data_IF_383478800201
#
_entry.id   IF_383478800201
#
_cell.length_a   1.000
_cell.length_b   1.000
_cell.length_c   1.000
_cell.angle_alpha   90.00
_cell.angle_beta   90.00
_cell.angle_gamma   90.00
#
_symmetry.space_group_name_H-M   'P 1'
#
loop_
_entity.id
_entity.type
_entity.pdbx_description
1 polymer ?
#
# COMPACT_ATOMS: atom_id res chain seq x y z
N UNK A 1 -14.63 6.59 12.45
CA UNK A 1 -15.06 5.38 11.62
C UNK A 1 -15.66 6.52 10.22
N UNK A 2 -15.05 6.71 8.94
CA UNK A 2 -15.15 7.39 7.98
C UNK A 2 -16.39 6.40 7.26
N UNK A 3 -17.73 7.02 7.08
CA UNK A 3 -18.29 6.83 6.03
C UNK A 3 -18.08 6.19 4.58
N UNK A 4 -18.00 4.76 4.50
CA UNK A 4 -16.87 4.61 2.78
C UNK A 4 -18.44 4.47 2.31
N UNK A 5 -18.07 5.83 1.23
CA UNK A 5 -18.55 6.52 0.18
C UNK A 5 -18.68 4.89 -0.73
N UNK A 6 -19.56 3.91 -0.76
CA UNK A 6 -19.51 2.91 -1.66
C UNK A 6 -19.44 3.33 -3.06
N UNK A 7 -19.03 2.86 -4.08
CA UNK A 7 -19.89 2.69 -5.27
C UNK A 7 -21.20 2.71 -4.83
N UNK A 8 -22.09 3.60 -5.71
CA UNK A 8 -23.49 3.70 -5.59
C UNK A 8 -23.95 2.09 -5.56
N UNK A 9 -24.55 1.87 -5.01
CA UNK A 9 -24.85 -0.05 -5.01
C UNK A 9 -25.82 -0.39 -6.26
N UNK A 10 -26.13 0.50 -6.70
CA UNK A 10 -26.46 0.63 -8.07
C UNK A 10 -25.29 0.69 -9.63
N UNK A 11 -24.43 0.71 -9.60
CA UNK A 11 -23.73 0.46 -10.58
C UNK A 11 -22.66 -0.68 -10.87
N UNK A 12 -22.77 -1.33 -9.68
CA UNK A 12 -22.57 -2.87 -9.46
C UNK A 12 -23.87 -3.67 -9.78
N UNK A 13 -24.77 -3.44 -9.76
CA UNK A 13 -25.89 -4.16 -9.83
C UNK A 13 -25.94 -3.77 -11.54
N UNK A 14 -25.55 -2.81 -12.24
CA UNK A 14 -25.91 -2.11 -13.50
C UNK A 14 -24.91 -3.25 -14.34
N UNK A 15 -23.40 -3.46 -13.47
CA UNK A 15 -22.83 -4.25 -14.55
C UNK A 15 -23.45 -5.81 -14.74
N UNK A 16 -23.79 -6.13 -13.55
CA UNK A 16 -24.50 -7.37 -13.80
C UNK A 16 -25.54 -7.53 -14.47
N UNK A 17 -26.49 -6.41 -14.72
CA UNK A 17 -27.43 -6.05 -15.24
C UNK A 17 -26.51 -5.81 -17.02
N UNK A 18 -25.98 -5.41 -17.60
CA UNK A 18 -25.05 -5.28 -18.95
C UNK A 18 -24.58 -6.78 -19.02
N UNK A 19 -24.54 -7.08 -18.31
CA UNK A 19 -24.08 -9.17 -18.32
C UNK A 19 -25.31 -10.13 -18.21
N UNK A 20 -26.20 -9.48 -17.97
CA UNK A 20 -27.62 -10.66 -18.01
C UNK A 20 -28.23 -10.36 -18.90
N UNK A 21 -28.01 -8.97 -19.45
CA UNK A 21 -28.45 -8.15 -21.34
C UNK A 21 -27.77 -9.38 -22.11
N UNK A 22 -26.14 -9.74 -22.12
CA UNK A 22 -25.76 -10.17 -22.95
C UNK A 22 -25.92 -11.86 -22.67
N UNK A 23 -26.18 -12.10 -21.50
CA UNK A 23 -27.01 -13.80 -21.35
C UNK A 23 -28.08 -14.27 -22.15
N UNK A 24 -28.80 -12.59 -22.35
CA UNK A 24 -29.89 -13.16 -22.51
C UNK A 24 -29.83 -13.27 -24.23
N UNK A 25 -29.27 -12.70 -24.94
CA UNK A 25 -29.16 -12.54 -26.36
C UNK A 25 -28.02 -13.80 -26.70
N UNK A 26 -27.16 -14.55 -25.47
CA UNK A 26 -26.47 -15.84 -26.10
C UNK A 26 -26.97 -16.67 -26.69
N UNK A 27 -28.73 -16.74 -26.76
CA UNK A 27 -29.05 -17.86 -27.79
C UNK A 27 -29.09 -17.61 -28.70
N UNK A 28 -28.85 -16.06 -29.45
CA UNK A 28 -29.27 -15.58 -30.56
C UNK A 28 -27.92 -15.24 -31.08
N UNK A 29 -26.53 -15.14 -30.19
CA UNK A 29 -25.64 -15.02 -30.71
C UNK A 29 -24.87 -16.82 -30.81
N UNK A 30 -25.42 -17.52 -30.29
CA UNK A 30 -25.61 -19.24 -30.90
C UNK A 30 -26.27 -19.45 -31.70
N UNK A 31 -27.54 -19.11 -32.15
CA UNK A 31 -27.99 -19.02 -33.47
C UNK A 31 -27.03 -18.51 -34.40
N UNK A 32 -26.66 -17.39 -34.49
CA UNK A 32 -25.45 -16.64 -35.70
C UNK A 32 -24.51 -17.01 -35.47
N UNK A 33 -24.10 -17.46 -34.77
CA UNK A 33 -22.62 -18.60 -34.99
C UNK A 33 -22.99 -20.26 -35.64
N UNK A 34 -24.30 -20.45 -34.98
CA UNK A 34 -24.64 -21.67 -35.25
C UNK A 34 -24.44 -21.56 -37.07
N UNK A 35 -25.48 -20.64 -37.12
CA UNK A 35 -25.66 -20.40 -39.09
C UNK A 35 -24.42 -20.31 -39.51
N UNK A 36 -23.28 -19.60 -39.04
CA UNK A 36 -21.88 -19.17 -40.07
C UNK A 36 -21.36 -20.66 -40.17
N UNK A 37 -21.32 -21.64 -38.60
CA UNK A 37 -20.12 -22.95 -38.49
C UNK A 37 -21.13 -24.05 -39.57
N UNK A 38 -21.92 -24.13 -39.43
CA UNK A 38 -23.05 -24.89 -40.15
C UNK A 38 -23.01 -25.89 -39.11
N UNK A 39 -23.77 -25.45 -37.67
CA UNK A 39 -24.35 -26.63 -36.32
C UNK A 39 -25.81 -25.93 -35.76
N UNK A 40 -26.49 -26.74 -36.07
CA UNK A 40 -27.88 -26.62 -35.70
C UNK A 40 -27.84 -26.22 -34.01
N UNK A 41 -28.58 -24.87 -33.68
CA UNK A 41 -27.74 -24.63 -31.91
C UNK A 41 -29.44 -25.29 -31.05
N UNK A 42 -30.42 -25.37 -32.18
CA UNK A 42 -31.45 -26.25 -31.39
C UNK A 42 -31.25 -27.64 -30.68
N UNK A 43 -29.87 -28.37 -31.74
CA UNK A 43 -29.30 -29.80 -31.12
C UNK A 43 -27.74 -29.79 -29.99
N UNK A 44 -27.47 -28.28 -29.82
CA UNK A 44 -26.41 -28.38 -28.31
C UNK A 44 -27.11 -28.32 -27.19
N UNK A 45 -26.65 -29.94 -26.44
CA UNK A 45 -26.78 -30.04 -25.43
C UNK A 45 -26.47 -29.03 -24.41
N UNK A 46 -27.55 -29.16 -23.42
CA UNK A 46 -28.08 -28.26 -22.32
C UNK A 46 -26.70 -28.08 -21.22
N UNK A 47 -25.67 -29.01 -21.47
CA UNK A 47 -24.60 -28.68 -20.76
C UNK A 47 -23.57 -28.10 -21.35
N UNK A 48 -23.61 -28.06 -23.05
CA UNK A 48 -22.84 -27.42 -23.79
C UNK A 48 -23.22 -26.16 -23.75
N UNK A 49 -24.36 -25.65 -23.74
CA UNK A 49 -24.73 -24.11 -23.72
C UNK A 49 -24.24 -23.84 -22.36
N UNK A 50 -24.42 -24.40 -21.07
CA UNK A 50 -24.02 -23.99 -19.91
C UNK A 50 -22.50 -23.60 -19.74
N UNK A 51 -21.73 -24.59 -20.61
CA UNK A 51 -20.60 -24.39 -20.89
C UNK A 51 -19.64 -23.17 -22.04
N UNK A 52 -20.64 -22.67 -22.28
CA UNK A 52 -20.37 -21.89 -23.55
C UNK A 52 -21.12 -20.68 -22.93
N UNK A 53 -22.00 -20.38 -21.97
CA UNK A 53 -22.18 -19.30 -21.30
C UNK A 53 -21.07 -18.95 -20.86
N UNK A 54 -20.78 -19.52 -19.57
CA UNK A 54 -19.66 -19.95 -19.04
C UNK A 54 -18.14 -19.48 -19.70
N UNK A 55 -18.23 -19.89 -21.13
CA UNK A 55 -16.40 -19.17 -21.36
C UNK A 55 -16.98 -17.86 -21.92
N UNK A 56 -18.40 -17.14 -22.50
CA UNK A 56 -18.98 -16.51 -23.04
C UNK A 56 -18.65 -15.31 -21.88
N UNK A 57 -18.94 -15.58 -20.72
CA UNK A 57 -18.96 -14.60 -19.58
C UNK A 57 -17.47 -14.32 -18.81
N UNK A 58 -16.35 -15.42 -19.06
CA UNK A 58 -14.83 -15.34 -18.47
C UNK A 58 -14.07 -14.70 -20.32
N UNK A 59 -14.54 -14.82 -21.15
CA UNK A 59 -14.74 -13.21 -22.17
C UNK A 59 -15.28 -12.59 -22.39
N UNK A 60 -16.09 -12.20 -20.93
CA UNK A 60 -17.09 -10.64 -21.10
C UNK A 60 -16.32 -9.70 -20.51
N UNK A 61 -15.24 -10.02 -19.78
CA UNK A 61 -14.62 -9.01 -18.94
C UNK A 61 -13.55 -8.34 -19.79
N UNK A 62 -13.19 -8.51 -20.87
CA UNK A 62 -12.28 -7.59 -21.66
C UNK A 62 -13.30 -6.91 -22.63
N UNK A 63 -14.83 -7.70 -23.19
CA UNK A 63 -15.54 -7.09 -23.88
C UNK A 63 -16.65 -5.99 -23.11
N UNK A 64 -16.62 -5.49 -21.83
CA UNK A 64 -17.82 -4.92 -21.19
C UNK A 64 -17.45 -3.68 -21.74
N UNK A 65 -15.93 -2.86 -21.69
CA UNK A 65 -16.33 -1.09 -22.42
C UNK A 65 -17.10 -1.16 -23.73
N UNK A 66 -17.06 -1.97 -24.82
CA UNK A 66 -17.71 -2.41 -25.95
C UNK A 66 -19.12 -2.18 -26.00
N UNK A 67 -20.20 -3.09 -25.03
CA UNK A 67 -21.13 -2.96 -24.61
C UNK A 67 -21.40 -1.95 -23.78
N UNK A 68 -20.57 -1.15 -23.40
CA UNK A 68 -21.39 -0.80 -22.60
C UNK A 68 -21.40 1.08 -23.74
N UNK A 69 -20.99 0.73 -24.45
CA UNK A 69 -20.57 1.55 -25.97
C UNK A 69 -21.95 2.21 -26.59
N UNK A 70 -22.28 0.73 -27.08
CA UNK A 70 -23.59 0.60 -27.72
C UNK A 70 -24.87 0.84 -27.03
N UNK A 71 -24.78 0.18 -25.53
CA UNK A 71 -25.47 0.39 -25.16
C UNK A 71 -25.61 2.07 -24.32
N UNK A 72 -24.96 2.44 -24.54
CA UNK A 72 -24.75 4.46 -23.89
C UNK A 72 -25.32 5.36 -25.28
N UNK A 73 -24.67 4.76 -26.53
CA UNK A 73 -25.64 5.30 -27.46
C UNK A 73 -26.46 4.92 -28.00
N UNK A 74 -27.23 3.48 -27.75
CA UNK A 74 -28.87 3.19 -27.87
C UNK A 74 -29.41 4.19 -26.44
N UNK A 75 -28.75 4.81 -25.63
CA UNK A 75 -29.29 5.46 -25.06
C UNK A 75 -29.59 4.65 -23.94
N UNK A 76 -29.49 3.55 -23.55
CA UNK A 76 -29.58 2.65 -22.64
C UNK A 76 -28.92 2.78 -21.51
N UNK A 77 -28.29 3.49 -20.85
CA UNK A 77 -27.52 3.67 -19.84
C UNK A 77 -26.87 5.26 -19.96
N UNK A 78 -26.51 5.95 -19.05
CA UNK A 78 -26.27 6.85 -18.24
C UNK A 78 -24.63 7.29 -18.82
N UNK A 79 -24.59 8.74 -18.60
CA UNK A 79 -22.80 9.04 -19.09
C UNK A 79 -22.05 8.67 -18.28
N UNK A 80 -22.74 8.67 -16.70
CA UNK A 80 -22.26 8.37 -15.40
C UNK A 80 -21.89 7.07 -15.16
N UNK A 81 -22.88 6.38 -16.03
CA UNK A 81 -22.84 5.03 -15.96
C UNK A 81 -21.35 4.38 -16.81
N UNK A 82 -21.80 5.21 -18.03
CA UNK A 82 -20.73 4.49 -19.20
C UNK A 82 -19.17 4.73 -18.18
N UNK A 83 -18.96 6.26 -17.73
CA UNK A 83 -17.85 6.55 -17.52
C UNK A 83 -17.48 5.63 -16.02
N UNK A 84 -18.71 4.83 -15.57
CA UNK A 84 -18.39 4.10 -14.34
C UNK A 84 -17.70 2.54 -15.04
N UNK A 85 -18.09 2.09 -15.99
CA UNK A 85 -17.57 1.11 -16.63
C UNK A 85 -16.51 1.12 -17.42
N UNK A 86 -15.80 2.06 -17.75
CA UNK A 86 -14.89 2.52 -18.01
C UNK A 86 -13.89 2.02 -16.95
N UNK A 87 -13.95 2.71 -16.13
CA UNK A 87 -12.85 3.08 -15.08
C UNK A 87 -13.01 1.30 -14.34
N UNK A 88 -13.98 0.90 -14.20
CA UNK A 88 -14.02 -0.26 -13.90
C UNK A 88 -12.98 -1.59 -14.58
N UNK A 89 -13.63 -1.44 -15.78
CA UNK A 89 -12.82 -2.45 -16.86
C UNK A 89 -10.99 -1.79 -16.97
N UNK A 90 -11.21 -0.67 -17.09
CA UNK A 90 -9.81 0.02 -17.04
C UNK A 90 -8.70 -0.95 -15.56
N UNK A 91 -9.68 -1.14 -14.44
CA UNK A 91 -8.66 -1.10 -12.97
C UNK A 91 -8.76 -3.06 -13.43
N UNK A 92 -9.64 -3.69 -13.39
CA UNK A 92 -9.42 -5.24 -13.89
C UNK A 92 -8.30 -5.05 -14.97
N UNK A 93 -8.07 -4.65 -15.60
CA UNK A 93 -6.97 -4.66 -16.76
C UNK A 93 -5.80 -4.42 -16.15
N UNK A 94 -5.46 -3.47 -15.18
CA UNK A 94 -4.41 -3.29 -14.84
C UNK A 94 -4.07 -4.57 -13.63
N UNK A 95 -5.06 -4.92 -13.12
CA UNK A 95 -4.83 -6.07 -12.15
C UNK A 95 -4.49 -7.33 -12.37
N UNK A 96 -5.28 -7.60 -13.83
CA UNK A 96 -4.65 -8.52 -14.14
C UNK A 96 -3.69 -8.24 -14.92
N UNK A 97 -2.56 -7.27 -15.48
CA UNK A 97 -1.46 -7.19 -15.73
C UNK A 97 -0.96 -6.94 -14.56
N UNK A 98 -0.99 -7.12 -13.01
CA UNK A 98 -0.19 -7.12 -12.65
C UNK A 98 0.01 -8.59 -11.76
N UNK A 99 -1.12 -9.71 -12.74
CA UNK A 99 -1.25 -11.10 -11.87
C UNK A 99 -2.04 -11.25 -10.82
N UNK A 100 -3.38 -10.41 -10.91
CA UNK A 100 -4.26 -10.77 -9.64
C UNK A 100 -5.23 -10.65 -10.48
N UNK A 101 -5.75 -11.59 -10.28
CA UNK A 101 -7.63 -11.66 -11.00
C UNK A 101 -8.76 -11.78 -9.55
N UNK A 102 -9.23 -10.28 -10.48
CA UNK A 102 -10.95 -9.79 -9.82
C UNK A 102 -11.73 -11.00 -10.27
N UNK A 103 -12.28 -11.93 -9.35
CA UNK A 103 -13.34 -12.34 -9.41
C UNK A 103 -14.52 -11.65 -10.23
N UNK A 104 -15.42 -12.11 -11.23
CA UNK A 104 -16.57 -11.75 -11.91
C UNK A 104 -17.42 -11.19 -11.56
N UNK A 105 -17.67 -11.68 -9.65
CA UNK A 105 -18.67 -11.11 -9.48
C UNK A 105 -17.94 -10.00 -8.16
N UNK A 106 -17.02 -9.55 -8.13
CA UNK A 106 -16.45 -8.52 -7.58
C UNK A 106 -16.09 -7.13 -8.55
N UNK A 107 -16.48 -6.17 -7.64
CA UNK A 107 -16.20 -4.71 -8.24
C UNK A 107 -14.70 -4.49 -8.41
N UNK A 108 -14.17 -4.17 -9.54
CA UNK A 108 -12.81 -3.92 -9.92
C UNK A 108 -12.23 -3.14 -8.98
N UNK A 109 -13.17 -1.83 -8.46
CA UNK A 109 -13.02 -0.63 -8.34
C UNK A 109 -12.95 -0.65 -6.28
N UNK A 110 -14.04 -1.67 -6.22
CA UNK A 110 -14.25 -2.29 -4.41
C UNK A 110 -12.89 -3.00 -3.99
N UNK A 111 -12.27 -3.76 -5.30
CA UNK A 111 -11.57 -4.87 -4.66
C UNK A 111 -10.06 -4.12 -4.92
N UNK A 112 -9.94 -3.24 -5.54
CA UNK A 112 -8.56 -2.14 -5.67
C UNK A 112 -8.34 -1.67 -3.55
N UNK A 113 -9.66 -1.54 -3.60
CA UNK A 113 -10.01 -0.45 -2.18
C UNK A 113 -9.79 -1.62 -1.15
N UNK A 114 -10.19 -2.69 -1.12
CA UNK A 114 -10.01 -3.85 -0.34
C UNK A 114 -8.57 -4.60 0.23
N UNK A 115 -8.04 -4.93 -0.92
CA UNK A 115 -6.63 -5.20 -1.13
C UNK A 115 -5.52 -4.25 -0.40
N UNK A 116 -6.18 -2.36 -0.87
CA UNK A 116 -4.88 -1.88 -0.63
C UNK A 116 -5.17 -1.70 0.89
N UNK A 117 -6.35 -1.50 1.19
CA UNK A 117 -6.78 -1.37 2.30
C UNK A 117 -6.25 -2.91 3.82
N UNK A 118 -6.03 -4.32 2.85
CA UNK A 118 -5.48 -5.13 3.55
C UNK A 118 -3.64 -5.10 3.56
N UNK A 119 -3.10 -4.70 2.88
CA UNK A 119 -2.06 -4.24 2.42
C UNK A 119 -0.97 -2.98 3.30
N UNK A 120 -2.32 -2.06 4.02
CA UNK A 120 -1.74 -0.86 4.73
C UNK A 120 -2.33 -1.42 6.32
N UNK A 121 -2.65 -2.93 6.49
CA UNK A 121 -2.99 -3.55 7.64
C UNK A 121 -2.39 -4.39 7.95
N UNK A 122 -1.10 -4.80 7.37
CA UNK A 122 -0.55 -6.38 7.55
C UNK A 122 -0.96 -6.66 8.67
N UNK A 123 -1.69 -8.34 8.94
CA UNK A 123 -1.68 -8.86 10.00
C UNK A 123 -0.89 -9.65 10.39
N UNK A 124 0.26 -8.59 11.31
CA UNK A 124 1.78 -9.56 11.44
C UNK A 124 0.92 -10.14 13.14
N UNK A 125 0.85 -11.26 12.99
CA UNK A 125 0.74 -12.31 14.47
C UNK A 125 1.45 -11.63 15.92
N UNK A 126 0.30 -11.26 16.31
CA UNK A 126 0.73 -11.22 18.06
C UNK A 126 1.83 -9.43 18.23
N UNK A 127 2.71 -8.97 17.08
CA UNK A 127 3.14 -7.43 16.53
C UNK A 127 1.90 -6.83 16.72
N UNK A 128 1.27 -6.65 15.69
CA UNK A 128 0.28 -5.78 15.67
C UNK A 128 -0.60 -5.76 16.90
N UNK A 129 -0.48 -6.15 18.42
CA UNK A 129 -1.60 -5.94 19.51
C UNK A 129 -0.57 -5.53 20.23
N UNK A 130 0.90 -5.17 20.04
CA UNK A 130 1.57 -4.65 20.83
C UNK A 130 1.31 -2.74 21.20
N UNK A 131 1.72 -2.31 21.56
CA UNK A 131 1.11 -0.41 22.59
C UNK A 131 2.02 -0.18 21.39
N UNK A 132 3.60 -0.24 21.35
CA UNK A 132 4.61 0.30 20.50
C UNK A 132 4.09 0.03 19.10
N UNK A 133 3.72 -0.73 18.46
CA UNK A 133 3.09 -1.39 17.31
C UNK A 133 2.03 0.04 16.74
N UNK A 134 1.24 -0.22 17.73
CA UNK A 134 -0.08 1.08 17.62
C UNK A 134 0.23 2.16 18.00
N UNK A 135 1.15 2.61 18.56
CA UNK A 135 1.29 4.27 18.96
C UNK A 135 2.28 4.60 17.03
N UNK A 136 3.10 3.92 16.89
CA UNK A 136 3.93 4.39 15.68
C UNK A 136 3.14 3.85 14.19
N UNK A 137 1.94 3.02 14.15
CA UNK A 137 1.12 3.12 13.16
C UNK A 137 0.04 4.25 13.07
N UNK A 138 -0.43 4.62 14.09
CA UNK A 138 -1.36 5.66 14.52
C UNK A 138 -1.13 7.09 14.21
N UNK A 139 0.53 7.49 14.30
CA UNK A 139 1.51 8.67 13.98
C UNK A 139 1.56 8.19 12.20
N UNK A 140 1.65 6.99 11.39
CA UNK A 140 2.03 6.96 10.37
C UNK A 140 0.67 7.37 9.47
N UNK A 141 -0.34 6.69 10.25
CA UNK A 141 -1.54 6.80 9.85
C UNK A 141 -2.06 8.28 9.69
N UNK A 142 -1.80 8.99 11.03
CA UNK A 142 -2.13 10.74 10.53
C UNK A 142 -1.43 11.42 10.15
N UNK A 143 -0.05 11.31 10.04
CA UNK A 143 0.84 11.80 9.23
C UNK A 143 -0.05 11.40 7.73
N UNK A 144 -0.03 10.17 6.97
CA UNK A 144 -0.41 10.22 5.48
C UNK A 144 -1.78 10.73 5.37
N UNK A 145 -2.80 10.70 6.25
CA UNK A 145 -3.92 11.34 6.52
C UNK A 145 -3.77 13.36 5.88
N UNK A 146 -3.21 13.73 6.49
CA UNK A 146 -2.54 15.18 6.74
C UNK A 146 -1.64 15.14 4.96
N UNK A 147 -1.11 14.51 4.87
CA UNK A 147 -0.35 14.28 3.37
C UNK A 147 -1.49 14.06 2.23
N UNK A 148 -2.50 13.51 2.35
CA UNK A 148 -2.94 13.16 1.23
C UNK A 148 -4.18 14.43 1.15
N UNK A 149 -4.23 15.30 2.22
CA UNK A 149 -5.23 16.36 2.45
C UNK A 149 -4.61 17.55 1.76
N UNK A 150 -3.46 17.88 1.62
CA UNK A 150 -3.27 18.77 1.00
C UNK A 150 -2.36 19.15 -0.12
N UNK A 151 -2.16 18.25 -1.29
CA UNK A 151 -1.85 18.29 -2.40
C UNK A 151 -1.65 16.91 -2.98
N UNK A 152 -2.92 16.63 -3.03
CA UNK A 152 -2.46 14.66 -4.15
C UNK A 152 -1.19 14.79 -5.03
N UNK A 153 -1.70 15.59 -6.15
CA UNK A 153 -0.40 16.39 -7.27
C UNK A 153 1.13 15.87 -6.58
N UNK A 154 1.11 16.76 -5.85
CA UNK A 154 2.71 16.97 -5.60
C UNK A 154 3.24 15.53 -4.89
N UNK A 155 2.32 14.80 -4.14
CA UNK A 155 2.51 13.40 -3.61
C UNK A 155 2.87 12.58 -4.87
N UNK A 156 2.44 12.04 -5.64
CA UNK A 156 2.37 11.66 -6.49
C UNK A 156 3.98 11.49 -7.30
N UNK A 157 4.04 12.56 -7.95
CA UNK A 157 5.07 13.58 -8.46
C UNK A 157 6.35 13.20 -7.50
N UNK A 158 6.54 13.07 -6.01
CA UNK A 158 8.04 12.56 -5.44
C UNK A 158 7.68 11.26 -5.27
N UNK A 159 6.40 10.47 -5.13
CA UNK A 159 6.49 9.23 -4.69
C UNK A 159 7.01 8.26 -6.40
N UNK A 160 6.89 8.70 -7.40
CA UNK A 160 7.32 8.15 -8.84
C UNK A 160 8.74 8.78 -8.72
N UNK A 161 9.46 9.72 -8.80
CA UNK A 161 10.68 10.32 -8.47
C UNK A 161 11.28 8.94 -7.31
N UNK A 162 10.50 8.68 -6.06
CA UNK A 162 11.62 7.97 -5.25
C UNK A 162 11.54 6.58 -6.00
N UNK A 163 10.49 6.30 -6.17
CA UNK A 163 10.53 4.47 -7.42
C UNK A 163 11.56 4.41 -8.31
N UNK A 164 11.53 5.73 -8.86
CA UNK A 164 13.30 5.45 -9.58
C UNK A 164 14.37 5.98 -8.98
N UNK A 165 14.27 5.77 -8.04
CA UNK A 165 16.00 6.63 -7.40
C UNK A 165 16.48 5.12 -6.71
N UNK A 166 18.07 5.26 -6.43
CA UNK A 166 18.93 4.96 -6.00
C UNK A 166 18.12 3.91 -4.42
N UNK A 167 17.41 5.10 -4.02
CA UNK A 167 16.99 4.98 -2.10
C UNK A 167 15.90 4.04 -2.17
N UNK A 168 14.94 3.81 -3.53
CA UNK A 168 14.12 3.00 -3.24
C UNK A 168 14.88 1.28 -3.71
N UNK A 169 15.77 1.15 -4.61
CA UNK A 169 16.71 0.25 -4.46
C UNK A 169 17.51 -0.28 -2.97
N UNK A 170 17.65 0.71 -2.17
CA UNK A 170 17.97 0.60 -1.14
C UNK A 170 17.07 -0.06 -0.24
N UNK A 171 16.04 0.82 -0.35
CA UNK A 171 14.66 0.23 0.71
C UNK A 171 14.50 -1.32 0.29
N UNK A 172 13.97 -1.44 -1.08
CA UNK A 172 14.26 -2.74 -1.39
C UNK A 172 14.95 -4.04 -0.84
N UNK A 173 16.04 -3.87 -0.75
CA UNK A 173 17.01 -4.84 -0.55
C UNK A 173 16.49 -5.02 1.38
N UNK A 174 16.46 -3.67 2.01
CA UNK A 174 16.10 -3.79 3.11
C UNK A 174 15.29 -4.46 3.23
N UNK A 175 13.87 -4.12 2.40
CA UNK A 175 13.16 -4.97 2.83
C UNK A 175 12.42 -6.01 2.02
N UNK A 176 13.76 -6.49 1.16
CA UNK A 176 13.95 -8.55 1.67
C UNK A 176 14.35 -8.69 3.01
N UNK A 177 15.36 -8.65 3.30
CA UNK A 177 16.10 -8.86 4.60
C UNK A 177 15.53 -9.11 5.61
N UNK A 178 14.36 -7.79 5.98
CA UNK A 178 14.10 -7.61 6.90
C UNK A 178 13.10 -8.53 7.69
N UNK A 179 12.48 -9.64 6.81
CA UNK A 179 11.30 -10.35 7.00
C UNK A 179 12.47 -11.44 7.93
N UNK A 180 13.35 -12.02 7.51
CA UNK A 180 14.39 -12.27 8.32
C UNK A 180 14.70 -12.25 9.18
N UNK A 181 15.36 -10.71 9.54
CA UNK A 181 15.64 -9.99 10.52
C UNK A 181 14.85 -9.84 11.39
N UNK A 182 13.28 -10.04 11.39
CA UNK A 182 12.41 -9.77 12.06
C UNK A 182 11.99 -10.85 12.46
N UNK A 183 12.54 -12.34 11.90
CA UNK A 183 11.62 -13.54 12.80
C UNK A 183 13.12 -14.17 13.80
N UNK A 184 14.49 -13.61 13.12
CA UNK A 184 15.97 -13.79 13.62
C UNK A 184 16.14 -12.90 15.06
N UNK A 185 14.66 -11.85 15.27
CA UNK A 185 15.26 -10.98 16.15
C UNK A 185 15.09 -12.07 17.79
N UNK A 186 16.21 -12.18 19.06
CA UNK A 186 15.77 -12.50 20.13
C UNK A 186 14.20 -12.16 20.17
N UNK A 187 13.17 -13.24 20.67
CA UNK A 187 11.81 -12.64 21.26
C UNK A 187 11.74 -14.24 21.92
N UNK A 188 11.60 -14.60 23.36
CA UNK A 188 11.60 -13.60 24.55
C UNK A 188 12.97 -13.11 24.82
N UNK A 189 12.88 -12.17 26.05
CA UNK A 189 13.77 -11.12 26.13
C UNK A 189 14.92 -12.38 26.75
N UNK A 190 16.13 -12.46 26.25
CA UNK A 190 17.17 -13.07 26.74
C UNK A 190 17.84 -13.06 28.35
N UNK A 191 17.48 -14.35 29.23
CA UNK A 191 17.67 -14.51 30.86
C UNK A 191 19.06 -13.76 31.17
N UNK A 192 20.08 -14.79 29.41
CA UNK A 192 21.92 -13.90 29.63
C UNK A 192 21.90 -13.74 28.16
N UNK A 193 23.00 -12.71 28.32
CA UNK A 193 23.73 -11.62 27.03
C UNK A 193 24.96 -12.40 27.24
N UNK A 194 25.39 -13.27 25.50
CA UNK A 194 26.49 -13.22 25.33
C UNK A 194 27.03 -12.66 23.85
N UNK A 195 28.04 -12.86 23.81
CA UNK A 195 28.98 -11.97 22.73
C UNK A 195 28.18 -12.22 21.65
N UNK A 196 27.52 -13.15 21.07
CA UNK A 196 26.76 -13.56 20.33
C UNK A 196 25.57 -12.99 20.42
N UNK A 197 25.00 -12.99 21.24
CA UNK A 197 23.39 -12.10 21.55
C UNK A 197 23.22 -10.87 21.01
N UNK A 198 25.06 -10.28 21.79
CA UNK A 198 24.71 -8.53 21.38
C UNK A 198 25.07 -8.23 19.98
N UNK A 199 26.03 -9.30 19.66
CA UNK A 199 26.35 -9.23 17.94
C UNK A 199 25.26 -9.11 16.90
N UNK A 200 24.33 -10.36 17.08
CA UNK A 200 23.06 -10.54 16.46
C UNK A 200 22.18 -9.08 16.81
N UNK A 201 21.67 -8.80 17.94
CA UNK A 201 21.30 -7.45 18.59
C UNK A 201 21.46 -6.23 17.47
N UNK A 202 22.44 -6.04 17.69
CA UNK A 202 23.50 -5.30 16.91
C UNK A 202 23.32 -5.17 15.18
N UNK A 203 23.92 -6.37 14.43
CA UNK A 203 23.35 -6.62 13.60
C UNK A 203 22.01 -6.36 13.00
N UNK A 204 20.72 -6.64 13.89
CA UNK A 204 19.57 -6.30 13.90
C UNK A 204 19.19 -5.22 13.84
N UNK A 205 19.97 -4.73 15.06
CA UNK A 205 19.94 -2.89 14.91
C UNK A 205 20.33 -2.03 13.51
N UNK A 206 21.60 -2.47 13.08
CA UNK A 206 22.13 -1.67 12.11
C UNK A 206 21.48 -2.29 11.29
N UNK A 207 20.42 -3.14 10.47
CA UNK A 207 20.18 -3.15 9.18
C UNK A 207 18.51 -2.80 9.47
N UNK A 208 17.85 -2.44 10.70
CA UNK A 208 16.58 -1.37 10.68
C UNK A 208 17.14 -0.38 10.93
N UNK A 209 17.97 0.53 11.45
CA UNK A 209 18.10 1.48 11.45
C UNK A 209 18.61 2.09 9.84
N UNK A 210 19.18 1.39 8.73
CA UNK A 210 19.03 1.39 7.36
C UNK A 210 18.10 1.76 6.84
N UNK A 211 17.20 0.67 6.91
CA UNK A 211 15.91 0.70 6.63
C UNK A 211 15.34 2.31 7.02
N UNK A 212 14.88 1.70 8.16
CA UNK A 212 14.58 3.55 8.47
C UNK A 212 14.89 4.87 8.04
N UNK A 213 16.08 5.07 8.07
CA UNK A 213 16.84 5.66 7.35
C UNK A 213 16.51 6.13 5.78
N UNK A 214 16.29 5.32 5.24
CA UNK A 214 15.80 5.43 3.86
C UNK A 214 14.49 5.63 3.78
N UNK A 215 13.41 4.88 4.63
CA UNK A 215 11.83 5.79 4.87
C UNK A 215 11.90 6.97 5.38
N UNK A 216 12.59 7.37 6.20
CA UNK A 216 12.55 9.03 6.54
C UNK A 216 13.42 9.80 5.92
N UNK A 217 13.86 9.57 4.74
CA UNK A 217 14.34 10.45 3.64
C UNK A 217 12.64 10.72 2.53
N UNK A 218 12.33 9.56 2.32
CA UNK A 218 10.83 9.62 1.94
C UNK A 218 9.68 10.68 2.55
N UNK A 219 9.74 10.64 3.65
CA UNK A 219 8.87 11.01 4.55
C UNK A 219 9.06 12.54 4.89
N UNK A 220 10.22 12.90 5.27
CA UNK A 220 10.96 14.37 4.79
C UNK A 220 10.69 14.98 3.53
N UNK A 221 10.77 14.17 2.44
CA UNK A 221 10.66 14.53 0.88
C UNK A 221 8.85 15.17 0.97
N UNK A 222 8.02 14.49 1.18
CA UNK A 222 6.98 14.31 1.20
C UNK A 222 6.04 15.44 2.33
N UNK A 223 6.88 15.53 3.68
CA UNK A 223 6.65 16.66 4.30
C UNK A 223 6.76 18.54 3.55
N UNK A 224 8.39 18.32 2.84
CA UNK A 224 8.80 19.33 2.48
C UNK A 224 7.66 19.85 1.08
N UNK A 225 7.24 18.64 0.28
CA UNK A 225 6.11 18.89 -0.91
C UNK A 225 5.06 19.47 -0.26
N UNK A 226 4.40 19.39 0.68
CA UNK A 226 3.59 19.45 1.41
C UNK A 226 3.40 21.39 1.59
N UNK A 227 5.08 21.43 2.19
CA UNK A 227 5.42 22.88 2.37
C UNK A 227 5.72 23.64 1.21
N UNK A 228 5.17 23.25 -0.09
CA UNK A 228 5.71 23.97 -1.12
C UNK A 228 6.79 23.41 -1.99
N UNK A 229 7.73 23.06 -1.50
CA UNK A 229 8.99 22.27 -2.36
C UNK A 229 8.86 21.34 -3.41
N UNK A 230 9.52 21.54 -4.46
CA UNK A 230 9.06 20.94 -5.98
C UNK A 230 9.81 19.61 -5.96
N UNK A 231 9.87 18.61 -6.51
CA UNK A 231 10.22 17.33 -6.71
C UNK A 231 11.31 16.38 -5.36
N UNK A 232 11.83 15.67 -5.47
CA UNK A 232 12.56 14.84 -4.55
C UNK A 232 14.00 15.76 -4.23
N UNK A 233 13.93 16.53 -3.69
CA UNK A 233 15.07 16.78 -3.28
C UNK A 233 16.68 16.34 -3.37
N UNK A 234 17.55 16.53 -4.66
CA UNK A 234 18.96 16.14 -3.81
C UNK A 234 19.80 16.31 -2.22
N UNK A 235 18.76 17.54 -2.22
CA UNK A 235 19.18 17.62 -0.69
C UNK A 235 18.65 16.47 0.29
N UNK A 236 17.54 16.34 -0.22
CA UNK A 236 17.14 15.01 1.01
C UNK A 236 17.55 13.97 1.10
N UNK A 237 18.05 13.96 -0.26
CA UNK A 237 18.95 12.26 -0.68
C UNK A 237 20.15 12.53 0.42
N UNK A 238 20.70 13.63 0.21
CA UNK A 238 21.94 13.64 0.52
C UNK A 238 22.19 14.32 2.25
N UNK A 239 20.89 14.57 3.14
CA UNK A 239 20.87 14.72 4.00
C UNK A 239 21.75 13.71 5.47
N UNK A 240 21.80 14.50 6.07
CA UNK A 240 22.92 13.63 7.39
C UNK A 240 21.26 13.46 8.06
N UNK A 241 21.47 12.03 8.72
CA UNK A 241 20.57 11.57 9.22
C UNK A 241 20.28 12.17 10.38
N UNK A 242 20.79 13.34 11.15
CA UNK A 242 20.70 14.55 12.27
C UNK A 242 19.42 15.07 12.09
N UNK A 243 19.56 15.98 10.51
CA UNK A 243 18.39 16.71 9.65
C UNK A 243 17.13 15.96 9.28
N UNK A 244 17.40 14.88 9.08
CA UNK A 244 16.32 14.03 9.07
C UNK A 244 15.45 13.52 10.20
N UNK A 245 16.02 12.92 11.13
CA UNK A 245 15.52 13.40 12.33
C UNK A 245 14.52 14.48 12.92
N UNK A 246 15.27 15.55 12.78
CA UNK A 246 14.85 16.80 13.32
C UNK A 246 14.02 17.49 12.49
N UNK A 247 13.78 17.11 10.42
CA UNK A 247 12.96 17.65 10.07
C UNK A 247 11.49 16.87 10.14
N UNK A 248 11.96 15.31 10.28
CA UNK A 248 10.70 14.53 10.89
C UNK A 248 9.92 14.41 12.25
N UNK A 249 10.99 15.13 13.30
CA UNK A 249 10.60 15.40 14.59
C UNK A 249 10.12 16.42 14.80
N UNK A 250 9.77 17.47 13.64
CA UNK A 250 9.04 18.68 14.33
C UNK A 250 8.13 18.14 13.41
N UNK A 251 7.02 17.13 12.75
CA UNK A 251 5.72 16.86 12.94
C UNK A 251 5.22 15.79 13.75
N UNK A 252 4.39 16.49 14.57
CA UNK A 252 3.77 16.00 16.06
C UNK A 252 3.19 14.24 15.59
N UNK A 253 2.96 14.14 14.74
CA UNK A 253 2.70 12.51 14.14
C UNK A 253 3.77 11.73 14.41
N UNK A 254 4.72 12.10 13.76
CA UNK A 254 6.02 11.61 14.07
C UNK A 254 6.77 11.53 14.82
N UNK A 255 7.32 12.36 16.06
CA UNK A 255 8.19 12.88 16.68
C UNK A 255 8.21 11.71 17.44
N UNK A 256 7.20 10.65 17.49
CA UNK A 256 7.46 9.29 18.51
C UNK A 256 7.88 8.36 17.70
N UNK A 257 7.89 8.16 16.53
CA UNK A 257 8.38 7.23 15.41
C UNK A 257 9.83 7.98 15.21
N UNK A 258 10.07 9.07 15.02
CA UNK A 258 11.78 9.21 15.11
C UNK A 258 12.64 9.00 15.81
N UNK A 259 11.85 9.31 16.81
CA UNK A 259 12.41 9.10 18.94
C UNK A 259 13.36 7.78 18.83
N UNK A 260 12.85 6.37 18.27
CA UNK A 260 13.13 5.13 18.13
C UNK A 260 14.31 5.11 17.34
N UNK A 261 14.91 5.72 16.62
CA UNK A 261 16.33 5.56 15.86
C UNK A 261 17.53 6.56 16.83
N UNK A 262 18.30 5.99 17.73
CA UNK A 262 19.65 6.90 18.23
C UNK A 262 20.27 6.96 17.05
N UNK A 263 20.81 8.27 16.30
CA UNK A 263 21.88 8.26 15.79
C UNK A 263 22.89 8.14 16.10
N UNK A 264 23.21 8.41 17.30
CA UNK A 264 24.83 7.77 17.51
C UNK A 264 25.02 6.28 17.47
N UNK A 265 24.25 5.43 18.14
CA UNK A 265 24.24 4.24 17.83
C UNK A 265 24.66 3.57 16.42
N UNK A 266 23.49 4.43 15.89
CA UNK A 266 23.56 3.85 14.53
C UNK A 266 24.89 4.33 13.81
N UNK A 267 25.29 5.55 14.04
CA UNK A 267 26.80 5.62 13.29
C UNK A 267 27.95 4.95 14.01
N UNK A 268 27.40 4.60 15.50
CA UNK A 268 28.54 3.56 15.96
C UNK A 268 29.09 2.15 14.54
N UNK A 269 27.54 1.70 14.64
CA UNK A 269 27.41 0.74 14.19
C UNK A 269 27.31 0.18 12.87
N UNK A 270 27.56 1.84 11.86
CA UNK A 270 28.13 2.15 10.48
C UNK A 270 29.37 2.17 10.56
N UNK A 271 30.33 1.93 11.48
CA UNK A 271 31.67 1.87 11.25
C UNK A 271 32.33 1.22 12.04
N UNK A 272 31.29 0.45 12.82
CA UNK A 272 32.17 -0.44 13.87
C UNK A 272 31.24 -1.64 14.41
N UNK A 273 32.22 -2.40 15.65
CA UNK A 273 31.01 -3.18 16.60
C UNK A 273 30.89 -2.67 17.77
N UNK A 274 29.97 -2.66 18.36
CA UNK A 274 29.65 -2.66 20.09
C UNK A 274 30.84 -2.93 20.97
N UNK A 275 31.22 -2.36 21.62
CA UNK A 275 32.52 -2.78 22.97
C UNK A 275 31.49 -3.23 23.72
N UNK A 276 31.68 -4.83 24.58
CA UNK A 276 31.02 -4.92 25.44
C UNK A 276 31.68 -5.04 26.72
N UNK A 277 31.41 -3.97 27.59
CA UNK A 277 32.43 -4.33 28.76
C UNK A 277 31.40 -4.64 30.31
N UNK A 278 32.21 -6.42 30.21
CA UNK A 278 31.34 -7.33 31.35
C UNK A 278 31.37 -7.09 32.54
N UNK A 279 32.68 -6.38 33.06
CA UNK A 279 32.85 -6.07 34.37
C UNK A 279 31.91 -4.72 34.82
N UNK A 280 31.56 -4.29 34.37
CA UNK A 280 30.43 -2.65 33.75
C UNK A 280 29.47 -3.17 33.56
N UNK A 281 28.86 -4.05 32.97
CA UNK A 281 27.73 -4.71 32.00
C UNK A 281 27.42 -3.75 31.26
N UNK A 282 27.89 -3.19 30.47
CA UNK A 282 27.40 -2.36 29.98
C UNK A 282 28.29 -2.31 28.19
N UNK A 283 27.06 -1.95 27.12
CA UNK A 283 27.23 -2.21 25.69
C UNK A 283 27.65 -0.42 25.06
N UNK A 284 28.82 -0.17 24.98
CA UNK A 284 29.39 0.87 24.22
C UNK A 284 29.61 1.20 22.95
N UNK A 285 28.89 2.27 22.55
CA UNK A 285 28.79 2.71 20.81
C UNK A 285 29.49 3.92 21.05
N UNK A 286 30.98 3.78 20.72
CA UNK A 286 31.84 4.92 19.76
C UNK A 286 30.99 5.73 18.82
N UNK A 287 30.74 6.59 19.00
CA UNK A 287 30.53 7.57 17.96
C UNK A 287 31.71 9.05 18.02
N UNK A 288 31.87 9.55 16.41
CA UNK A 288 32.62 10.42 16.54
C UNK A 288 32.39 11.68 17.51
N UNK A 289 30.84 12.01 17.89
CA UNK A 289 30.50 13.34 18.77
C UNK A 289 30.30 12.75 20.39
N UNK A 290 29.97 11.58 20.26
CA UNK A 290 29.59 11.21 21.73
C UNK A 290 29.36 9.90 21.70
N UNK A 291 30.13 9.36 22.88
CA UNK A 291 29.38 7.75 23.15
C UNK A 291 28.37 7.20 24.18
N UNK A 292 27.64 6.37 23.35
CA UNK A 292 26.74 5.57 23.81
C UNK A 292 26.51 4.96 24.57
N UNK A 293 26.41 4.87 26.39
CA UNK A 293 26.34 3.17 27.02
C UNK A 293 25.26 2.86 27.47
N UNK A 294 24.59 1.70 26.94
CA UNK A 294 23.65 1.23 27.38
C UNK A 294 24.06 -0.18 28.12
N UNK A 295 23.13 -0.75 29.11
CA UNK A 295 22.88 -2.05 29.66
C UNK A 295 22.60 -3.11 28.09
N UNK A 296 23.36 -4.05 28.61
CA UNK A 296 22.20 -5.61 27.69
C UNK A 296 20.97 -5.44 27.24
N UNK A 297 20.32 -4.69 28.56
CA UNK A 297 18.67 -5.49 28.48
C UNK A 297 18.05 -3.94 27.64
N UNK A 298 18.56 -2.52 28.23
CA UNK A 298 18.45 -1.61 27.36
C UNK A 298 18.74 -1.48 26.01
N UNK A 299 19.70 -1.98 25.32
CA UNK A 299 20.08 -2.28 24.08
C UNK A 299 19.15 -2.74 23.15
N UNK A 300 18.41 -4.24 23.87
CA UNK A 300 17.62 -4.96 23.60
C UNK A 300 16.44 -4.59 23.38
N UNK A 301 15.89 -3.89 24.64
CA UNK A 301 14.67 -3.16 24.65
C UNK A 301 14.37 -1.84 23.74
N UNK A 302 16.05 -1.43 23.02
CA UNK A 302 15.92 -0.10 22.44
C UNK A 302 15.72 -0.68 20.95
N UNK A 303 16.68 -2.01 20.68
CA UNK A 303 16.84 -2.22 19.26
C UNK A 303 15.21 -3.28 19.04
N UNK A 304 14.23 -3.93 20.09
CA UNK A 304 12.99 -4.47 19.58
C UNK A 304 11.54 -2.79 19.49
N UNK A 305 12.11 -2.22 20.35
CA UNK A 305 11.34 -0.36 19.55
C UNK A 305 12.00 -0.20 18.38
N UNK A 306 12.99 -0.18 17.86
CA UNK A 306 13.46 0.61 16.58
C UNK A 306 12.87 -0.87 15.40
N UNK A 307 12.89 -2.18 15.55
CA UNK A 307 12.51 -2.84 15.25
C UNK A 307 10.25 -2.79 14.98
N UNK A 308 10.06 -2.84 15.70
CA UNK A 308 7.85 -2.90 16.20
C UNK A 308 8.24 -1.49 15.16
N UNK A 309 8.48 -0.11 15.58
CA UNK A 309 8.42 0.69 14.61
C UNK A 309 8.60 1.05 13.31
N UNK A 310 9.89 -0.26 13.19
CA UNK A 310 10.15 -0.69 11.68
C UNK A 310 9.29 -0.92 10.24
N UNK A 311 8.39 -2.12 11.48
CA UNK A 311 7.46 -3.03 10.63
C UNK A 311 6.46 -2.11 10.94
N UNK A 312 6.17 -1.20 11.37
CA UNK A 312 4.95 -0.21 11.45
C UNK A 312 5.07 0.82 10.10
N UNK A 313 6.16 1.11 10.02
CA UNK A 313 6.88 1.73 8.98
C UNK A 313 6.96 1.53 7.53
N UNK A 314 7.01 0.16 7.65
CA UNK A 314 6.75 -0.50 6.28
C UNK A 314 5.52 -0.46 5.65
N UNK A 315 4.53 -0.22 6.34
CA UNK A 315 3.09 -0.07 5.70
C UNK A 315 2.53 1.38 5.06
N UNK A 316 3.87 1.99 5.37
CA UNK A 316 3.48 3.61 5.59
C UNK A 316 3.35 3.67 3.57
N UNK A 317 4.31 3.11 2.74
CA UNK A 317 3.60 3.35 1.19
C UNK A 317 2.15 2.53 1.24
N UNK A 318 1.46 1.27 1.87
CA UNK A 318 0.31 0.87 1.20
C UNK A 318 -0.65 1.86 2.23
N UNK A 319 -0.37 2.16 3.21
CA UNK A 319 -1.15 3.19 3.85
C UNK A 319 -1.61 4.70 3.02
N UNK A 320 -0.47 4.82 2.17
CA UNK A 320 -0.20 6.37 1.71
C UNK A 320 -1.37 5.98 0.39
N UNK A 321 -0.96 4.44 0.01
CA UNK A 321 -1.57 4.66 -1.42
C UNK A 321 -3.18 4.27 -1.51
N UNK A 322 -3.28 3.72 -0.24
CA UNK A 322 -4.93 3.21 0.12
C UNK A 322 -5.29 4.55 0.69
N UNK A 323 -5.22 5.32 0.99
CA UNK A 323 -5.80 6.95 1.08
C UNK A 323 -5.81 7.47 0.56
N UNK A 324 -4.78 7.55 -0.82
CA UNK A 324 -4.73 8.32 -2.48
C UNK A 324 -6.00 7.65 -3.12
N UNK A 325 -6.37 6.23 -2.99
CA UNK A 325 -7.23 5.65 -3.55
C UNK A 325 -8.61 5.66 -3.18
N UNK A 326 -8.21 6.13 -1.90
CA UNK A 326 -9.63 6.62 -1.54
C UNK A 326 -10.21 7.63 -1.65
N UNK A 327 -9.42 8.45 -1.31
CA UNK A 327 -9.80 10.00 -1.80
C UNK A 327 -10.48 10.18 -3.39
N UNK A 328 -9.28 9.42 -4.03
CA UNK A 328 -10.16 9.54 -5.79
C UNK A 328 -10.93 8.64 -6.14
N UNK A 329 -11.38 7.62 -5.31
CA UNK A 329 -12.52 7.23 -6.11
C UNK A 329 -13.86 7.68 -5.11
N UNK A 330 -13.45 8.31 -3.66
CA UNK A 330 -14.70 9.38 -3.52
C UNK A 330 -15.22 10.46 -3.98
N UNK A 331 -13.89 10.80 -4.80
CA UNK A 331 -14.50 12.29 -5.53
C UNK A 331 -15.37 11.39 -6.34
N UNK A 332 -14.62 10.78 -6.93
CA UNK A 332 -15.08 10.30 -8.67
C UNK A 332 -16.58 9.87 -8.11
N UNK A 333 -17.11 9.03 -7.07
CA UNK A 333 -18.08 8.32 -7.00
C UNK A 333 -19.02 9.58 -6.47
N UNK A 334 -18.74 10.73 -5.91
CA UNK A 334 -19.40 11.80 -5.36
C UNK A 334 -20.13 12.26 -6.53
N UNK A 335 -19.09 12.87 -7.47
CA UNK A 335 -19.39 13.04 -9.02
C UNK A 335 -20.46 12.58 -9.75
N UNK A 336 -19.92 11.57 -9.81
CA UNK A 336 -21.15 10.46 -10.29
C UNK A 336 -22.21 10.45 -9.71
N UNK A 337 -22.63 10.86 -8.71
CA UNK A 337 -23.74 10.75 -8.15
C UNK A 337 -24.39 11.91 -7.76
N UNK A 338 -23.78 13.07 -8.42
CA UNK A 338 -24.06 14.63 -8.67
C UNK A 338 -24.93 14.49 -10.04
N UNK A 339 -24.04 13.89 -10.56
CA UNK A 339 -24.59 13.90 -12.62
C UNK A 339 -26.10 13.21 -12.54
N UNK A 340 -26.43 12.24 -11.93
CA UNK A 340 -27.21 11.46 -12.15
C UNK A 340 -28.20 11.96 -11.08
N UNK A 341 -28.06 12.79 -10.16
CA UNK A 341 -29.32 13.82 -9.58
C UNK A 341 -29.65 14.82 -10.48
N UNK A 342 -28.43 15.28 -11.21
CA UNK A 342 -28.72 17.00 -12.36
C UNK A 342 -30.06 15.72 -13.23
N UNK A 343 -29.24 14.90 -13.74
CA UNK A 343 -29.97 13.89 -15.06
C UNK A 343 -31.49 13.80 -14.32
N UNK A 344 -31.66 13.55 -13.36
CA UNK A 344 -32.77 13.01 -12.78
C UNK A 344 -34.32 14.04 -12.63
N UNK A 345 -33.30 15.51 -12.27
CA UNK A 345 -34.18 16.35 -12.07
C UNK A 345 -34.28 17.29 -13.13
N UNK A 346 -33.82 17.31 -14.21
CA UNK A 346 -34.28 17.56 -16.20
C UNK A 346 -35.14 16.54 -16.88
#
# INVERSE_FOLDING_TARGET
>A
MEKQIRPPHRFGGDVVDLKNLLVDHVPDILHGFGAMFGFDPRRVPRKDKEEFRRRIFRGFGPMLPFLAIEAHQAGQISDAKFEYVKIEAFMRAQLAAAGRHVPLEKDACEYVLEVSRKAANPYLEGKSRLKSYREAKNGIDLFAERLVGALFERIEDIHASWLKSKETQKYMAFARGWMNDTIDFPEPLPIRFSEKTIERIANTYRSFAGFWESRLRLIVALQRAVSGESGLPETVQKAPLGHLLESAGSDPALSGLVSRLNRNVRNALAHGRPNWDRAKGLVIFHDRNQDVEWTPHEFWCQTRHLVIGGIALASFDAVLQWKIRWLYFNAFWSGLAEEERRAASS
#
